data_IF_207423286807
#
_entry.id   IF_207423286807
#
_cell.length_a   1.000
_cell.length_b   1.000
_cell.length_c   1.000
_cell.angle_alpha   90.00
_cell.angle_beta   90.00
_cell.angle_gamma   90.00
#
_symmetry.space_group_name_H-M   'P 1'
#
loop_
_entity.id
_entity.type
_entity.pdbx_description
1 polymer ?
#
# COMPACT_ATOMS: atom_id res chain seq x y z
N UNK A 1 9.20 -0.92 -17.54
CA UNK A 1 9.70 -0.33 -16.89
C UNK A 1 10.85 -0.15 -16.99
N UNK A 2 12.14 0.68 -17.28
CA UNK A 2 13.45 0.73 -17.67
C UNK A 2 14.12 1.75 -16.45
N UNK A 3 15.47 1.05 -16.22
CA UNK A 3 16.32 2.02 -15.05
C UNK A 3 17.03 2.74 -16.00
N UNK A 4 17.06 4.06 -15.67
CA UNK A 4 18.41 4.76 -16.23
C UNK A 4 18.86 5.80 -15.34
N UNK A 5 20.08 6.95 -15.56
CA UNK A 5 21.30 7.17 -14.60
C UNK A 5 20.60 8.91 -15.11
N UNK A 6 19.90 9.46 -14.13
CA UNK A 6 20.41 11.22 -14.47
C UNK A 6 21.62 11.77 -14.59
N UNK A 7 21.17 12.56 -15.71
CA UNK A 7 22.62 13.27 -15.89
C UNK A 7 23.14 14.12 -14.76
N UNK A 8 21.89 14.67 -14.61
CA UNK A 8 22.32 16.34 -13.34
C UNK A 8 22.48 15.66 -12.08
N UNK A 9 21.93 14.82 -11.26
CA UNK A 9 21.63 13.98 -9.55
C UNK A 9 22.34 12.56 -9.77
N UNK A 10 23.16 12.41 -10.95
CA UNK A 10 23.29 10.93 -11.34
C UNK A 10 23.36 9.91 -10.33
N UNK A 11 21.84 9.78 -9.91
CA UNK A 11 21.07 8.82 -9.57
C UNK A 11 19.97 8.23 -10.15
N UNK A 12 20.29 6.78 -9.72
CA UNK A 12 19.50 5.98 -10.80
C UNK A 12 18.00 6.51 -10.68
N UNK A 13 17.28 5.90 -11.52
CA UNK A 13 15.96 6.53 -11.88
C UNK A 13 15.22 5.30 -12.55
N UNK A 14 13.88 5.05 -12.32
CA UNK A 14 12.87 3.89 -12.64
C UNK A 14 11.90 4.64 -13.78
N UNK A 15 11.94 4.95 -15.26
CA UNK A 15 11.06 5.23 -16.12
C UNK A 15 9.85 4.35 -16.35
N UNK A 16 8.75 4.58 -15.93
CA UNK A 16 7.42 3.82 -16.91
C UNK A 16 7.06 4.73 -17.45
N UNK A 17 7.38 3.89 -19.05
CA UNK A 17 6.52 4.17 -20.24
C UNK A 17 5.12 3.69 -20.24
N UNK A 18 3.82 4.34 -20.11
CA UNK A 18 2.55 4.25 -20.03
C UNK A 18 2.34 3.99 -21.82
N UNK A 19 1.91 2.85 -21.95
CA UNK A 19 1.83 2.23 -23.81
C UNK A 19 0.69 2.70 -24.29
N UNK A 20 -0.39 3.51 -24.91
CA UNK A 20 -1.44 3.94 -25.36
C UNK A 20 -2.33 3.95 -24.08
N UNK A 21 -2.08 5.04 -23.42
CA UNK A 21 -2.58 5.58 -22.72
C UNK A 21 -4.27 6.12 -22.83
N UNK A 22 -4.37 6.89 -24.24
CA UNK A 22 -5.58 6.96 -24.50
C UNK A 22 -6.01 6.26 -25.36
N UNK A 23 -6.07 4.81 -25.84
CA UNK A 23 -6.51 4.06 -26.06
C UNK A 23 -7.95 3.89 -25.91
N UNK A 24 -8.58 4.02 -24.80
CA UNK A 24 -9.58 4.14 -24.45
C UNK A 24 -10.32 5.07 -23.13
N UNK A 25 -11.18 5.37 -22.67
CA UNK A 25 -11.83 6.61 -21.79
C UNK A 25 -11.08 5.65 -19.91
N UNK A 26 -11.28 4.43 -20.16
CA UNK A 26 -11.16 3.64 -18.52
C UNK A 26 -9.22 3.84 -18.84
N UNK A 27 -8.78 3.68 -19.80
CA UNK A 27 -7.48 3.60 -19.70
C UNK A 27 -6.87 5.26 -19.71
N UNK A 28 -7.38 6.37 -20.32
CA UNK A 28 -6.77 7.51 -19.97
C UNK A 28 -6.96 8.52 -18.66
N UNK A 29 -8.83 7.99 -18.45
CA UNK A 29 -8.77 8.01 -16.78
C UNK A 29 -7.80 7.46 -15.45
N UNK A 30 -7.22 5.87 -15.87
CA UNK A 30 -6.51 5.63 -15.26
C UNK A 30 -4.91 6.35 -15.04
N UNK A 31 -4.68 6.21 -16.20
CA UNK A 31 -3.59 7.12 -16.54
C UNK A 31 -3.31 8.48 -15.68
N UNK A 32 -4.40 9.42 -16.16
CA UNK A 32 -4.33 10.84 -15.42
C UNK A 32 -4.74 10.55 -13.89
N UNK A 33 -5.17 9.52 -13.04
CA UNK A 33 -5.39 9.24 -11.89
C UNK A 33 -3.97 8.72 -11.16
N UNK A 34 -3.14 8.15 -12.10
CA UNK A 34 -2.10 7.96 -11.54
C UNK A 34 -0.78 8.80 -12.01
N UNK A 35 -1.08 9.42 -12.21
CA UNK A 35 -0.20 10.79 -12.92
C UNK A 35 -0.53 11.85 -11.83
N UNK A 36 -1.69 12.34 -11.31
CA UNK A 36 -2.13 13.00 -10.48
C UNK A 36 -2.08 12.58 -8.72
N UNK A 37 -2.02 11.28 -8.25
CA UNK A 37 -1.76 10.50 -7.06
C UNK A 37 0.16 10.26 -7.14
N UNK A 38 1.03 10.20 -8.21
CA UNK A 38 2.27 10.66 -8.11
C UNK A 38 2.93 11.47 -7.73
N UNK A 39 2.13 13.16 -8.19
CA UNK A 39 2.30 14.45 -8.52
C UNK A 39 1.73 14.46 -6.71
N UNK A 40 1.03 14.18 -6.15
CA UNK A 40 0.54 14.98 -5.03
C UNK A 40 1.36 13.93 -3.75
N UNK A 41 2.08 13.36 -3.75
CA UNK A 41 2.68 12.20 -3.52
C UNK A 41 4.09 12.92 -2.74
N UNK A 42 4.01 13.38 -1.82
CA UNK A 42 5.38 14.03 -1.36
C UNK A 42 5.49 13.47 0.45
N UNK A 43 5.89 12.07 0.64
CA UNK A 43 6.43 11.24 1.26
C UNK A 43 7.70 10.15 1.31
N UNK A 44 8.46 10.45 2.37
CA UNK A 44 9.59 9.38 2.17
C UNK A 44 9.51 8.01 1.75
N UNK A 45 8.30 7.53 2.75
CA UNK A 45 7.96 6.12 2.38
C UNK A 45 6.94 5.82 1.76
N UNK A 46 6.18 7.26 0.30
CA UNK A 46 5.30 6.90 -0.60
C UNK A 46 5.83 7.55 -1.87
N UNK A 47 5.61 6.08 -2.73
CA UNK A 47 6.45 6.98 -4.02
C UNK A 47 5.95 7.99 -4.58
N UNK A 48 6.76 8.67 -4.93
CA UNK A 48 6.33 10.34 -6.11
C UNK A 48 7.01 10.06 -6.99
N UNK A 49 6.93 11.31 -7.78
CA UNK A 49 6.99 11.87 -9.39
C UNK A 49 8.57 12.74 -9.21
N UNK A 50 9.31 12.05 -9.87
CA UNK A 50 10.74 13.11 -10.02
C UNK A 50 10.28 14.01 -11.08
N UNK A 51 10.00 13.31 -12.09
CA UNK A 51 9.65 13.75 -13.12
C UNK A 51 9.12 13.26 -14.12
N UNK A 52 8.21 14.08 -14.82
CA UNK A 52 7.39 13.71 -15.89
C UNK A 52 7.64 14.33 -17.86
N UNK A 53 7.48 13.43 -18.10
CA UNK A 53 7.50 14.23 -19.36
C UNK A 53 7.15 13.53 -21.12
N UNK A 54 6.72 14.40 -21.99
CA UNK A 54 6.16 13.70 -23.55
C UNK A 54 6.91 13.93 -24.48
N UNK A 55 7.39 13.70 -25.50
CA UNK A 55 7.81 14.45 -26.90
C UNK A 55 6.72 15.33 -27.27
N UNK A 56 5.62 15.47 -27.36
CA UNK A 56 5.14 15.90 -28.06
C UNK A 56 4.60 17.70 -27.03
N UNK A 57 5.36 18.15 -28.43
CA UNK A 57 5.30 20.11 -27.77
C UNK A 57 3.43 20.39 -28.10
N UNK A 58 2.67 19.65 -28.47
CA UNK A 58 1.24 20.28 -28.94
C UNK A 58 0.10 19.32 -28.39
N UNK A 59 -0.94 19.50 -27.80
CA UNK A 59 -2.24 18.62 -27.34
C UNK A 59 -2.54 17.47 -28.45
N UNK A 60 -2.25 17.79 -29.94
CA UNK A 60 -2.69 17.13 -30.94
C UNK A 60 -1.57 15.64 -31.17
N UNK A 61 -0.15 16.25 -31.03
CA UNK A 61 0.86 15.00 -30.64
C UNK A 61 0.77 14.39 -29.72
N UNK A 62 0.04 14.67 -28.59
CA UNK A 62 0.13 14.15 -27.22
C UNK A 62 -0.04 12.87 -27.29
N UNK A 63 0.65 11.66 -27.61
CA UNK A 63 0.31 10.09 -27.74
C UNK A 63 0.29 9.26 -26.43
N UNK A 64 1.80 9.65 -25.82
CA UNK A 64 2.44 8.87 -24.91
C UNK A 64 3.01 9.88 -23.53
N UNK A 65 2.99 9.21 -22.93
CA UNK A 65 4.06 10.51 -21.56
C UNK A 65 4.50 9.28 -20.92
N UNK A 66 5.72 9.78 -20.30
CA UNK A 66 6.35 9.08 -19.36
C UNK A 66 6.55 9.45 -17.88
N UNK A 67 6.55 8.40 -16.76
CA UNK A 67 6.91 8.83 -15.57
C UNK A 67 8.43 8.65 -14.83
N UNK A 68 8.91 9.49 -14.44
CA UNK A 68 10.16 9.23 -13.94
C UNK A 68 10.03 9.15 -12.42
N UNK A 69 10.49 8.22 -11.46
CA UNK A 69 10.23 7.60 -10.28
C UNK A 69 11.61 7.48 -9.66
N UNK A 70 11.94 6.86 -8.59
CA UNK A 70 13.02 6.54 -7.71
C UNK A 70 13.27 5.41 -8.01
N UNK A 71 14.34 4.91 -8.23
CA UNK A 71 15.04 3.37 -8.56
C UNK A 71 14.44 2.55 -7.49
N UNK A 72 13.58 1.47 -7.24
CA UNK A 72 13.57 0.66 -6.00
C UNK A 72 14.25 -0.74 -6.61
N UNK A 73 15.39 -0.64 -5.70
CA UNK A 73 16.50 -2.29 -6.06
C UNK A 73 15.87 -3.48 -6.27
N UNK A 74 15.10 -3.86 -4.70
CA UNK A 74 14.02 -5.38 -4.82
C UNK A 74 12.82 -5.12 -4.62
N UNK A 75 12.18 -6.02 -4.48
CA UNK A 75 11.02 -6.61 -3.69
C UNK A 75 11.05 -7.13 -2.28
N UNK A 76 10.48 -6.82 -1.71
CA UNK A 76 10.12 -7.56 -0.40
C UNK A 76 10.70 -9.23 -0.83
N UNK A 77 9.03 -9.57 -1.22
CA UNK A 77 9.22 -10.76 -1.67
C UNK A 77 10.36 -11.75 -2.43
N UNK A 78 11.54 -10.58 -2.13
CA UNK A 78 13.21 -11.27 -3.28
C UNK A 78 13.78 -11.10 -2.41
N UNK A 79 13.73 -10.28 -0.81
CA UNK A 79 14.30 -10.17 0.17
C UNK A 79 14.48 -11.68 0.56
N UNK A 80 15.76 -12.65 0.41
CA UNK A 80 16.22 -14.03 0.77
C UNK A 80 16.53 -14.04 2.59
N UNK A 81 16.28 -14.94 3.30
CA UNK A 81 16.76 -15.36 4.56
C UNK A 81 15.66 -14.53 5.39
N UNK A 82 16.09 -14.70 6.93
CA UNK A 82 15.77 -14.43 7.76
C UNK A 82 15.65 -13.32 8.42
N UNK A 83 14.93 -11.86 8.54
CA UNK A 83 14.89 -11.03 8.89
C UNK A 83 15.27 -10.84 10.31
N UNK A 84 15.80 -9.84 11.00
CA UNK A 84 15.96 -9.73 12.68
C UNK A 84 14.54 -9.03 12.61
N UNK A 85 14.71 -9.03 14.70
CA UNK A 85 12.71 -8.01 14.32
C UNK A 85 13.11 -6.70 14.47
N UNK A 86 14.18 -6.42 14.60
CA UNK A 86 14.99 -4.66 14.51
C UNK A 86 14.68 -3.90 13.44
N UNK A 87 15.01 -5.10 12.51
CA UNK A 87 14.41 -4.93 10.92
C UNK A 87 13.18 -4.81 10.60
N UNK A 88 12.33 -5.95 11.00
CA UNK A 88 10.84 -6.02 10.68
C UNK A 88 10.33 -5.00 11.35
N UNK A 89 10.99 -4.31 12.87
CA UNK A 89 10.14 -3.12 13.35
C UNK A 89 10.20 -1.74 12.16
N UNK A 90 11.80 -1.60 11.99
CA UNK A 90 11.71 -0.29 11.20
C UNK A 90 11.06 -0.45 9.67
N UNK A 91 11.07 -1.39 9.58
CA UNK A 91 10.46 -1.76 8.16
C UNK A 91 8.59 -1.39 8.24
N UNK A 92 8.30 -1.98 9.66
CA UNK A 92 7.01 -1.84 9.63
C UNK A 92 6.49 -0.61 9.91
N UNK A 93 6.79 0.29 10.82
CA UNK A 93 7.21 1.43 11.35
C UNK A 93 7.25 2.30 9.83
N UNK A 94 8.19 1.88 9.20
CA UNK A 94 8.06 3.04 7.72
C UNK A 94 6.36 2.59 7.00
N UNK A 95 6.20 1.78 6.41
CA UNK A 95 5.01 1.19 6.33
C UNK A 95 4.15 2.18 7.01
N UNK A 96 3.81 2.13 8.15
CA UNK A 96 2.59 2.87 8.66
C UNK A 96 2.94 4.27 8.93
N UNK A 97 3.97 4.81 8.79
CA UNK A 97 4.35 6.22 8.54
C UNK A 97 3.69 6.40 7.10
N UNK A 98 4.35 5.86 6.02
CA UNK A 98 3.44 6.15 4.47
C UNK A 98 1.86 5.92 4.89
N UNK A 99 1.53 4.76 5.00
CA UNK A 99 0.08 4.91 5.45
C UNK A 99 -0.60 6.07 5.79
N UNK A 100 0.03 6.42 7.36
CA UNK A 100 -1.07 7.54 7.81
C UNK A 100 -0.73 8.69 6.95
N UNK A 101 -0.03 9.23 6.16
CA UNK A 101 0.07 10.19 4.94
C UNK A 101 -0.66 9.71 4.06
N UNK A 102 -0.91 8.59 3.35
CA UNK A 102 -2.15 7.96 2.02
C UNK A 102 -3.55 8.37 2.74
N UNK A 103 -3.92 7.73 4.18
CA UNK A 103 -5.06 7.95 4.74
C UNK A 103 -5.28 9.35 5.06
N UNK A 104 -4.04 10.15 5.74
CA UNK A 104 -4.79 11.56 5.96
C UNK A 104 -5.07 12.47 4.69
N UNK A 105 -4.20 11.82 3.47
CA UNK A 105 -5.10 12.63 1.92
C UNK A 105 -6.36 11.96 1.93
N UNK A 106 -7.41 10.96 2.09
CA UNK A 106 -8.05 10.89 2.24
C UNK A 106 -8.33 9.50 1.13
N UNK A 107 -7.09 8.70 0.77
CA UNK A 107 -6.41 7.93 -0.68
C UNK A 107 -6.59 6.47 0.68
N UNK A 108 -7.40 5.69 0.19
CA UNK A 108 -6.77 4.12 0.31
C UNK A 108 -5.84 3.44 -0.79
N UNK A 109 -4.75 2.84 -0.42
CA UNK A 109 -3.87 2.01 -1.25
C UNK A 109 -4.18 0.61 -1.70
N UNK A 110 -4.74 -0.23 -1.32
CA UNK A 110 -5.40 -1.43 -1.80
C UNK A 110 -4.85 -2.42 -2.31
N UNK A 111 -3.02 -2.28 -2.31
CA UNK A 111 -2.43 -2.89 -2.92
C UNK A 111 -1.44 -3.59 -1.91
N UNK A 112 -0.82 -5.04 -2.19
CA UNK A 112 0.04 -5.13 -0.84
C UNK A 112 1.22 -4.16 -1.45
N UNK A 113 1.42 -2.96 -0.45
CA UNK A 113 2.73 -2.11 -0.29
C UNK A 113 3.84 -3.12 -0.52
N UNK A 114 4.29 -2.52 -2.22
CA UNK A 114 5.46 -3.12 -2.30
C UNK A 114 7.02 -2.73 -1.73
N UNK A 115 7.74 -2.91 -0.67
CA UNK A 115 8.56 -2.51 0.11
C UNK A 115 9.87 -3.25 -0.76
N UNK A 116 10.84 -2.33 -0.45
CA UNK A 116 12.46 -2.56 -1.07
C UNK A 116 13.72 -1.80 -0.37
N UNK A 117 14.62 -2.99 -0.44
CA UNK A 117 15.60 -2.93 0.31
C UNK A 117 17.03 -2.20 -0.94
N UNK A 118 17.28 -1.25 0.03
CA UNK A 118 18.40 -0.44 -0.77
C UNK A 118 20.34 -1.17 -0.24
N UNK A 119 20.65 -2.06 -1.02
CA UNK A 119 21.56 -2.99 -1.05
C UNK A 119 23.26 -2.28 -1.00
N UNK A 120 22.96 -0.44 -1.11
CA UNK A 120 23.88 0.44 -1.15
C UNK A 120 24.82 0.63 -0.04
N UNK A 121 24.17 0.60 1.30
CA UNK A 121 24.75 1.41 2.18
C UNK A 121 23.42 0.79 3.56
N UNK A 122 23.59 -0.46 3.77
CA UNK A 122 22.53 -0.73 4.85
C UNK A 122 21.36 0.20 5.34
N UNK A 123 21.15 0.84 4.33
CA UNK A 123 19.43 2.10 4.44
C UNK A 123 18.41 1.44 4.09
N UNK A 124 17.38 0.98 4.72
CA UNK A 124 15.99 0.13 4.67
C UNK A 124 15.06 1.39 3.76
N UNK A 125 15.55 1.74 2.99
CA UNK A 125 14.12 2.53 3.13
C UNK A 125 13.02 2.35 1.86
N UNK A 126 11.37 2.42 2.85
CA UNK A 126 10.54 1.76 2.33
C UNK A 126 9.79 2.71 1.63
N UNK A 127 9.08 2.14 0.10
CA UNK A 127 8.10 3.13 -0.24
C UNK A 127 7.24 2.44 -0.72
N UNK A 128 5.99 2.62 -0.68
CA UNK A 128 4.60 2.32 -0.76
C UNK A 128 4.12 2.54 -2.07
N UNK A 129 4.09 1.56 -3.01
CA UNK A 129 4.07 1.85 -4.91
C UNK A 129 2.81 1.00 -5.32
N UNK A 130 2.21 1.93 -6.57
CA UNK A 130 0.92 1.46 -7.19
C UNK A 130 0.04 2.22 -7.03
N UNK A 131 0.09 3.21 -6.85
CA UNK A 131 -1.46 4.13 -7.12
C UNK A 131 -2.28 4.12 -8.29
N UNK A 132 -2.22 2.98 -9.10
CA UNK A 132 -2.45 2.74 -10.24
C UNK A 132 -4.39 2.70 -10.00
N UNK A 133 -4.48 1.71 -9.11
CA UNK A 133 -6.01 1.47 -8.18
C UNK A 133 -6.19 1.72 -7.11
N UNK A 134 -5.30 3.02 -6.73
CA UNK A 134 -6.04 3.79 -5.35
C UNK A 134 -6.82 4.49 -5.40
N UNK A 135 -8.19 4.87 -4.09
CA UNK A 135 -8.75 5.22 -4.82
C UNK A 135 -9.42 6.23 -3.37
N UNK A 136 -10.28 7.20 -3.55
CA UNK A 136 -10.75 7.81 -2.57
C UNK A 136 -11.70 7.02 -1.13
N UNK A 137 -11.74 6.84 -0.38
CA UNK A 137 -12.14 6.46 0.63
C UNK A 137 -14.14 6.07 0.41
N UNK A 138 -14.84 6.88 -0.37
CA UNK A 138 -16.30 7.24 -0.47
C UNK A 138 -16.52 6.56 -1.15
N UNK A 139 -16.00 5.74 -2.70
CA UNK A 139 -16.15 6.00 -3.97
C UNK A 139 -16.96 4.25 -3.64
N UNK A 140 -17.85 3.57 -4.65
CA UNK A 140 -18.23 2.58 -4.73
C UNK A 140 -17.42 1.79 -5.58
N UNK A 141 -17.15 0.22 -5.25
CA UNK A 141 -16.23 -0.34 -5.51
C UNK A 141 -15.99 -1.71 -5.90
N UNK A 142 -15.56 -2.00 -7.36
CA UNK A 142 -15.60 -3.87 -7.75
C UNK A 142 -14.28 -4.34 -7.14
N UNK A 143 -14.63 -5.50 -6.70
CA UNK A 143 -13.51 -6.69 -6.22
C UNK A 143 -13.13 -7.67 -7.43
N UNK A 144 -12.31 -6.64 -7.53
CA UNK A 144 -11.09 -7.71 -8.89
C UNK A 144 -9.49 -7.33 -8.79
N UNK A 145 -8.40 -7.44 -7.88
CA UNK A 145 -7.74 -6.78 -8.11
C UNK A 145 -5.69 -7.69 -7.41
N UNK A 146 -5.13 -8.12 -7.84
CA UNK A 146 -3.96 -9.00 -8.26
C UNK A 146 -3.83 -10.23 -6.53
N UNK A 147 -2.46 -10.23 -6.41
CA UNK A 147 -2.44 -11.12 -5.30
C UNK A 147 -3.43 -11.29 -3.93
N UNK A 148 -4.05 -12.63 -4.00
CA UNK A 148 -5.10 -12.32 -3.02
C UNK A 148 -4.71 -12.51 -1.41
N UNK A 149 -3.33 -12.98 -1.12
CA UNK A 149 -2.18 -13.15 0.21
C UNK A 149 -2.89 -11.97 1.11
N UNK A 150 -3.08 -10.81 0.70
CA UNK A 150 -2.96 -9.95 1.36
C UNK A 150 -3.77 -9.15 1.29
N UNK A 151 -5.08 -9.73 0.74
CA UNK A 151 -6.37 -8.76 1.09
C UNK A 151 -6.95 -9.05 2.37
N UNK A 152 -7.80 -7.82 2.75
CA UNK A 152 -8.80 -7.93 3.58
C UNK A 152 -9.76 -9.23 3.74
N UNK A 153 -10.24 -9.60 5.31
CA UNK A 153 -11.65 -10.33 4.86
C UNK A 153 -12.83 -9.81 4.17
N UNK A 154 -12.99 -8.15 4.66
CA UNK A 154 -13.87 -7.53 4.16
C UNK A 154 -13.70 -7.25 2.69
N UNK A 155 -12.50 -7.13 2.36
CA UNK A 155 -11.83 -6.99 0.73
C UNK A 155 -12.77 -8.21 -0.32
N UNK A 156 -12.29 -9.64 0.09
CA UNK A 156 -12.13 -10.52 -0.10
C UNK A 156 -13.53 -11.00 -0.56
N UNK A 157 -14.64 -10.57 0.01
CA UNK A 157 -15.89 -10.85 0.77
C UNK A 157 -16.80 -9.94 0.24
N UNK A 158 -16.32 -8.58 -0.33
CA UNK A 158 -16.97 -7.61 -0.81
C UNK A 158 -18.58 -7.07 0.25
N UNK A 159 -18.46 -7.59 1.15
CA UNK A 159 -19.97 -7.47 2.41
C UNK A 159 -20.09 -6.33 2.90
N UNK A 160 -19.12 -5.42 3.13
CA UNK A 160 -19.46 -3.92 3.51
C UNK A 160 -18.44 -2.89 3.08
N UNK A 161 -19.19 -1.31 2.69
CA UNK A 161 -18.10 -0.50 2.48
C UNK A 161 -16.97 -0.73 3.62
N UNK A 162 -15.52 -0.43 2.56
CA UNK A 162 -14.11 -0.75 3.64
C UNK A 162 -13.35 0.60 3.73
N UNK A 163 -13.09 0.69 4.59
CA UNK A 163 -12.20 2.12 4.89
C UNK A 163 -10.80 1.59 4.77
N UNK A 164 -10.09 2.60 5.16
CA UNK A 164 -8.96 2.85 5.46
C UNK A 164 -7.32 1.41 6.24
N UNK A 165 -8.47 0.66 6.73
CA UNK A 165 -8.17 -0.54 7.92
C UNK A 165 -7.70 -1.49 7.07
N UNK A 166 -7.92 -1.58 5.62
CA UNK A 166 -7.74 -2.78 5.03
C UNK A 166 -6.00 -3.04 4.55
N UNK A 167 -5.65 -1.37 4.37
CA UNK A 167 -4.38 -1.61 4.46
C UNK A 167 -3.78 -2.18 5.86
N UNK A 168 -4.22 -1.83 6.86
CA UNK A 168 -3.53 -1.96 8.02
C UNK A 168 -3.53 -3.81 7.97
N UNK A 169 -4.36 -4.29 7.62
CA UNK A 169 -4.77 -6.03 7.71
C UNK A 169 -3.22 -6.20 6.60
N UNK A 170 -3.43 -5.98 5.38
CA UNK A 170 -2.38 -6.22 4.50
C UNK A 170 -0.55 -6.12 5.13
N UNK A 171 -0.59 -4.54 5.84
CA UNK A 171 0.40 -4.70 6.90
C UNK A 171 0.74 -5.54 7.76
N UNK A 172 -0.36 -6.03 8.27
CA UNK A 172 -0.48 -7.53 9.72
C UNK A 172 0.14 -8.39 8.42
N UNK A 173 -0.21 -8.67 8.10
CA UNK A 173 -0.24 -9.68 6.46
C UNK A 173 1.64 -9.87 6.39
N UNK A 174 2.43 -8.63 6.07
CA UNK A 174 3.35 -8.48 5.27
C UNK A 174 4.25 -8.93 6.78
N UNK A 175 4.19 -8.46 7.76
CA UNK A 175 4.95 -8.29 9.50
C UNK A 175 4.91 -9.76 9.60
N UNK A 176 3.46 -10.55 9.72
CA UNK A 176 3.96 -12.21 9.55
C UNK A 176 4.74 -13.33 8.83
N UNK A 177 4.13 -12.72 7.49
CA UNK A 177 5.22 -13.41 6.79
C UNK A 177 6.75 -13.08 6.75
N UNK A 178 7.44 -11.83 7.31
CA UNK A 178 8.92 -11.30 7.63
C UNK A 178 9.09 -12.19 8.76
N UNK A 179 8.29 -12.14 9.80
CA UNK A 179 8.67 -13.34 10.81
C UNK A 179 8.25 -14.74 10.64
N UNK A 180 7.91 -15.10 9.62
CA UNK A 180 7.72 -16.50 9.06
C UNK A 180 8.57 -17.02 8.24
N UNK A 181 9.44 -15.71 7.38
CA UNK A 181 10.08 -16.06 6.12
C UNK A 181 8.73 -17.07 4.80
N UNK A 182 7.98 -16.71 5.29
CA UNK A 182 6.44 -17.63 4.25
C UNK A 182 5.37 -16.97 4.70
N UNK A 183 4.43 -16.83 3.50
CA UNK A 183 3.41 -16.27 3.23
C UNK A 183 2.60 -16.49 4.48
N UNK A 184 1.69 -15.72 5.08
CA UNK A 184 0.90 -16.14 6.31
C UNK A 184 -0.42 -16.89 5.77
N UNK A 185 -1.07 -15.91 4.79
CA UNK A 185 -2.50 -16.73 4.36
C UNK A 185 -2.22 -17.09 2.41
N UNK A 186 -2.05 -18.33 2.47
CA UNK A 186 -2.17 -18.82 1.02
C UNK A 186 -3.16 -19.12 0.45
N UNK A 187 -4.10 -18.75 0.40
CA UNK A 187 -5.36 -19.21 0.00
C UNK A 187 -5.31 -19.59 -1.81
N UNK A 188 -6.13 -20.44 -2.27
CA UNK A 188 -5.96 -21.31 -3.65
C UNK A 188 -6.85 -20.22 -4.46
N UNK A 189 -7.89 -19.75 -4.14
CA UNK A 189 -9.22 -19.24 -4.22
C UNK A 189 -9.66 -18.45 -3.66
N UNK A 190 -11.25 -17.69 -3.72
CA UNK A 190 -11.37 -16.63 -2.49
C UNK A 190 -12.30 -17.55 -1.57
N UNK A 191 -12.37 -18.80 -1.83
CA UNK A 191 -12.83 -19.34 -0.21
C UNK A 191 -12.22 -20.11 0.59
N UNK A 192 -11.13 -20.52 -0.06
CA UNK A 192 -9.81 -21.06 0.52
C UNK A 192 -8.94 -19.79 1.27
N UNK A 193 -9.05 -19.05 0.63
CA UNK A 193 -8.28 -17.99 1.48
C UNK A 193 -9.12 -17.11 2.83
N UNK A 194 -10.35 -17.28 2.55
CA UNK A 194 -11.42 -16.64 3.77
C UNK A 194 -11.17 -18.07 5.03
N UNK A 195 -11.19 -19.51 4.32
CA UNK A 195 -10.93 -20.36 5.32
C UNK A 195 -9.56 -20.22 6.14
N UNK A 196 -8.26 -19.81 5.40
CA UNK A 196 -7.12 -19.92 5.38
C UNK A 196 -7.16 -18.95 6.62
N UNK A 197 -7.62 -17.76 6.29
CA UNK A 197 -7.88 -16.44 7.12
C UNK A 197 -8.25 -16.81 8.62
N UNK A 198 -9.27 -17.44 8.57
CA UNK A 198 -10.43 -18.08 9.97
C UNK A 198 -9.74 -18.95 10.60
N UNK A 199 -8.43 -20.16 10.06
CA UNK A 199 -8.24 -20.94 10.74
C UNK A 199 -7.12 -20.47 11.65
N UNK A 200 -6.83 -19.26 11.44
CA UNK A 200 -5.69 -18.09 12.37
C UNK A 200 -6.61 -17.06 13.19
N UNK A 201 -6.80 -16.60 13.29
CA UNK A 201 -8.12 -15.43 13.57
C UNK A 201 -9.36 -16.33 14.23
N UNK A 202 -10.01 -17.88 14.13
CA UNK A 202 -10.71 -17.99 14.95
C UNK A 202 -12.36 -17.68 13.95
N UNK A 203 -13.18 -18.42 13.98
CA UNK A 203 -14.65 -18.34 13.19
C UNK A 203 -15.36 -16.91 13.91
N UNK A 204 -15.64 -16.49 13.04
CA UNK A 204 -16.51 -14.88 13.82
C UNK A 204 -17.54 -14.93 14.33
N UNK A 205 -17.99 -14.40 15.33
CA UNK A 205 -18.78 -14.62 16.30
C UNK A 205 -20.43 -14.08 16.28
N UNK A 206 -21.58 -14.42 16.50
CA UNK A 206 -22.60 -13.76 16.45
C UNK A 206 -22.98 -12.92 15.91
N UNK A 207 -22.43 -11.67 16.49
CA UNK A 207 -22.28 -9.97 16.50
C UNK A 207 -21.75 -9.81 15.17
N UNK A 208 -20.47 -10.17 14.53
CA UNK A 208 -19.79 -10.04 13.53
C UNK A 208 -20.91 -10.81 12.18
N UNK A 209 -21.20 -11.92 12.51
CA UNK A 209 -22.39 -12.40 11.51
C UNK A 209 -23.54 -11.45 11.09
N UNK A 210 -24.40 -10.87 11.92
CA UNK A 210 -25.27 -10.07 12.03
C UNK A 210 -24.53 -8.52 11.24
N UNK A 211 -23.49 -8.27 11.54
CA UNK A 211 -23.16 -6.68 10.93
C UNK A 211 -22.90 -6.78 9.57
N UNK A 212 -22.64 -8.38 8.77
CA UNK A 212 -22.09 -8.10 7.36
C UNK A 212 -23.64 -7.80 6.25
N UNK A 213 -23.35 -7.25 5.12
CA UNK A 213 -24.56 -6.98 4.62
C UNK A 213 -24.92 -7.61 3.28
N UNK A 214 -23.86 -8.55 2.99
CA UNK A 214 -24.09 -9.96 1.84
C UNK A 214 -25.29 -10.91 2.68
N UNK A 215 -26.32 -11.47 1.79
CA UNK A 215 -26.22 -12.86 2.62
C UNK A 215 -25.76 -14.25 2.22
N UNK A 216 -25.07 -14.24 0.77
CA UNK A 216 -24.31 -15.25 0.49
C UNK A 216 -22.92 -15.62 1.92
N UNK A 217 -22.92 -14.25 1.70
CA UNK A 217 -21.31 -14.27 2.73
C UNK A 217 -21.86 -15.23 4.18
N UNK A 218 -23.11 -14.84 4.43
CA UNK A 218 -23.76 -15.09 5.83
C UNK A 218 -23.68 -16.76 5.85
N UNK A 219 -24.50 -17.03 4.82
CA UNK A 219 -24.18 -18.16 4.46
C UNK A 219 -22.98 -19.35 4.59
N UNK A 220 -22.27 -18.31 4.04
CA UNK A 220 -21.07 -18.99 3.64
C UNK A 220 -20.27 -18.92 5.32
N UNK A 221 -19.80 -17.84 5.94
CA UNK A 221 -19.75 -18.20 6.94
C UNK A 221 -20.22 -19.42 8.07
N UNK A 222 -21.59 -19.28 8.11
CA UNK A 222 -21.92 -20.17 9.15
C UNK A 222 -22.09 -21.78 8.25
N UNK A 223 -21.73 -21.75 7.06
CA UNK A 223 -21.42 -23.28 6.82
C UNK A 223 -19.91 -23.77 7.43
N UNK A 224 -18.99 -23.01 7.29
CA UNK A 224 -17.91 -23.33 7.80
C UNK A 224 -17.51 -23.90 8.93
N UNK A 225 -16.72 -25.09 9.27
CA UNK A 225 -16.08 -25.67 10.46
C UNK A 225 -16.00 -24.46 11.48
N UNK A 226 -16.30 -24.46 13.03
CA UNK A 226 -15.39 -23.09 13.69
C UNK A 226 -14.71 -23.71 14.05
N UNK A 227 -13.59 -22.56 14.09
CA UNK A 227 -12.09 -22.60 14.06
C UNK A 227 -11.81 -21.85 15.60
N UNK A 228 -11.10 -22.58 16.60
CA UNK A 228 -10.82 -21.67 17.42
C UNK A 228 -9.66 -20.77 17.06
N UNK A 229 -9.35 -19.18 17.72
CA UNK A 229 -8.62 -18.36 17.80
C UNK A 229 -6.96 -19.03 18.06
N UNK A 230 -5.94 -18.77 17.06
CA UNK A 230 -4.96 -19.36 17.46
C UNK A 230 -4.01 -18.70 18.57
N UNK A 231 -3.37 -18.68 19.09
CA UNK A 231 -1.94 -17.76 19.74
C UNK A 231 -0.96 -17.56 18.96
N UNK A 232 -0.73 -16.35 18.80
CA UNK A 232 0.29 -15.45 18.19
C UNK A 232 1.49 -15.75 18.27
N UNK A 233 2.14 -16.26 19.67
CA UNK A 233 2.63 -16.62 20.33
C UNK A 233 3.52 -17.61 20.02
N UNK A 234 2.88 -18.67 19.70
CA UNK A 234 2.93 -19.36 19.13
C UNK A 234 3.33 -19.75 17.67
N UNK A 235 2.39 -18.97 16.70
CA UNK A 235 2.20 -18.73 15.51
C UNK A 235 3.96 -18.18 14.66
N UNK A 236 4.18 -17.19 15.82
CA UNK A 236 5.34 -16.29 15.50
C UNK A 236 6.42 -16.48 16.71
N UNK A 237 6.93 -17.68 17.29
CA UNK A 237 8.01 -17.60 18.17
C UNK A 237 9.49 -17.10 18.26
N UNK A 238 9.34 -16.53 17.30
CA UNK A 238 10.57 -15.65 16.83
C UNK A 238 10.67 -13.77 17.75
N UNK A 239 9.12 -13.40 17.40
CA UNK A 239 8.78 -12.64 17.61
C UNK A 239 8.29 -11.96 19.31
N UNK A 240 9.34 -10.55 19.84
CA UNK A 240 8.91 -10.36 21.39
C UNK A 240 7.21 -10.05 21.37
N UNK A 241 6.63 -10.18 22.58
CA UNK A 241 5.48 -9.93 23.03
C UNK A 241 4.55 -8.45 22.88
N UNK A 242 5.34 -7.61 22.32
CA UNK A 242 4.70 -6.07 21.82
C UNK A 242 4.97 -6.44 20.44
N UNK A 243 5.46 -7.34 19.42
CA UNK A 243 5.57 -7.42 18.24
C UNK A 243 3.91 -8.50 17.98
N UNK A 244 3.69 -9.40 18.85
CA UNK A 244 2.74 -10.08 18.88
C UNK A 244 1.30 -9.82 19.05
N UNK A 245 1.49 -8.80 19.84
CA UNK A 245 0.61 -7.50 20.15
C UNK A 245 0.20 -6.76 19.45
N UNK A 246 0.67 -6.37 18.45
CA UNK A 246 0.30 -5.31 17.57
C UNK A 246 -0.02 -6.27 16.30
N UNK A 247 0.52 -7.48 16.53
CA UNK A 247 -0.06 -8.56 14.97
C UNK A 247 -1.54 -8.82 15.24
N UNK A 248 -1.82 -9.44 16.70
CA UNK A 248 -3.23 -9.09 17.04
C UNK A 248 -3.94 -8.21 16.55
N UNK A 249 -3.71 -7.11 16.91
CA UNK A 249 -4.22 -5.68 16.67
C UNK A 249 -4.77 -5.66 15.31
N UNK A 250 -3.52 -5.80 15.08
CA UNK A 250 -4.00 -5.78 13.22
C UNK A 250 -4.93 -6.68 11.94
N UNK A 251 -4.37 -7.69 12.54
CA UNK A 251 -5.16 -9.35 12.24
C UNK A 251 -6.39 -9.21 13.03
N UNK A 252 -7.26 -8.18 12.87
CA UNK A 252 -8.59 -8.02 13.56
C UNK A 252 -9.71 -8.25 12.09
N UNK A 253 -10.62 -9.44 12.52
CA UNK A 253 -11.45 -9.44 11.27
C UNK A 253 -12.68 -8.63 11.58
N UNK A 254 -12.83 -8.13 12.18
CA UNK A 254 -13.54 -6.61 12.36
C UNK A 254 -13.08 -5.63 11.79
N UNK A 255 -12.99 -4.75 10.88
CA UNK A 255 -12.51 -3.78 10.28
C UNK A 255 -12.72 -2.48 11.17
N UNK A 256 -13.73 -2.45 11.88
CA UNK A 256 -14.27 -1.14 12.82
C UNK A 256 -13.15 -1.63 14.22
N UNK A 257 -12.88 -2.62 14.57
CA UNK A 257 -12.03 -2.91 15.51
C UNK A 257 -10.46 -2.92 15.37
N UNK A 258 -10.28 -2.78 13.89
CA UNK A 258 -8.65 -3.45 13.91
C UNK A 258 -7.86 -1.54 13.68
N UNK A 259 -6.86 -1.48 14.17
CA UNK A 259 -5.82 -0.43 14.22
C UNK A 259 -5.89 0.33 13.13
N UNK A 260 -6.24 1.99 13.13
CA UNK A 260 -5.59 2.55 12.27
C UNK A 260 -4.14 2.95 12.05
N UNK A 261 -3.65 3.32 11.33
CA UNK A 261 -2.11 3.64 10.88
C UNK A 261 -2.05 4.46 12.65
N UNK A 262 -2.32 5.70 12.46
CA UNK A 262 -2.37 6.39 13.70
C UNK A 262 -2.09 5.76 15.02
N UNK A 263 -3.31 4.66 15.78
CA UNK A 263 -2.81 4.33 16.59
C UNK A 263 -2.25 3.12 16.55
N UNK A 264 -1.79 2.60 15.53
CA UNK A 264 -0.46 1.58 15.35
C UNK A 264 0.72 2.13 15.41
N UNK A 265 0.76 3.44 15.21
CA UNK A 265 1.97 4.25 15.35
C UNK A 265 2.47 4.43 16.80
N UNK A 266 1.53 4.70 17.35
CA UNK A 266 1.55 4.42 18.81
C UNK A 266 1.93 3.99 19.81
N UNK A 267 1.65 2.47 19.16
CA UNK A 267 1.98 1.26 19.67
C UNK A 267 3.52 1.19 20.60
N UNK A 268 3.45 0.81 21.63
CA UNK A 268 4.68 0.44 22.37
C UNK A 268 5.92 -0.38 21.86
N UNK A 269 5.64 -0.75 20.73
CA UNK A 269 6.43 -1.70 19.39
C UNK A 269 7.56 -0.89 18.56
N UNK A 270 6.79 0.87 18.75
CA UNK A 270 7.61 1.41 18.28
C UNK A 270 8.64 2.87 19.05
N UNK A 271 8.32 2.58 20.25
CA UNK A 271 8.29 3.72 21.13
C UNK A 271 9.93 4.38 21.07
N UNK A 272 11.17 3.24 20.42
CA UNK A 272 12.70 3.49 20.04
C UNK A 272 12.98 3.87 18.58
N UNK A 273 11.57 4.04 18.01
CA UNK A 273 11.67 4.95 16.29
C UNK A 273 11.04 6.27 16.09
N UNK A 274 10.03 6.34 17.14
CA UNK A 274 9.33 7.09 16.65
C UNK A 274 10.02 8.95 16.65
N UNK A 275 9.91 9.37 15.46
CA UNK A 275 10.28 11.08 15.06
C UNK A 275 9.24 11.36 14.84
N UNK A 276 8.35 12.46 15.43
CA UNK A 276 7.18 13.47 14.85
C UNK A 276 7.35 13.72 13.55
N UNK A 277 8.88 14.68 13.08
CA UNK A 277 9.34 14.44 11.46
C UNK A 277 8.69 13.54 10.33
N UNK A 278 8.88 12.19 11.37
CA UNK A 278 8.55 11.24 9.99
C UNK A 278 7.05 11.46 9.28
N UNK A 279 6.20 11.55 10.11
CA UNK A 279 4.76 11.14 9.35
C UNK A 279 4.28 13.51 9.55
N UNK A 280 4.83 13.73 8.19
CA UNK A 280 4.25 15.18 8.04
C UNK A 280 2.49 14.81 7.92
N UNK A 281 1.78 16.22 8.29
CA UNK A 281 0.61 16.08 8.06
C UNK A 281 -0.12 16.42 5.95
N UNK A 282 -0.53 15.51 5.57
CA UNK A 282 -0.63 15.37 3.89
C UNK A 282 -1.74 16.69 3.66
N UNK A 283 -1.41 17.20 2.78
CA UNK A 283 -2.94 18.11 1.84
C UNK A 283 -4.05 17.22 1.71
N UNK A 284 -5.23 17.75 1.73
CA UNK A 284 -6.56 16.49 1.28
C UNK A 284 -6.04 16.39 -0.30
N UNK A 285 -6.11 15.18 -0.73
CA UNK A 285 -6.29 14.85 -2.48
C UNK A 285 -7.53 15.03 -3.10
N UNK A 286 -7.84 16.14 -3.69
CA UNK A 286 -9.16 16.27 -4.70
C UNK A 286 -9.00 15.41 -5.69
N UNK A 287 -10.34 14.45 -5.19
CA UNK A 287 -10.22 13.46 -6.00
C UNK A 287 -11.57 13.83 -7.05
N UNK A 288 -12.10 15.48 -7.09
CA UNK A 288 -13.49 16.10 -7.92
C UNK A 288 -13.52 14.89 -9.32
N UNK A 289 -12.31 14.57 -9.74
CA UNK A 289 -12.23 14.18 -11.35
C UNK A 289 -12.36 12.30 -11.55
N UNK A 290 -11.89 11.91 -9.92
CA UNK A 290 -12.47 10.75 -9.87
C UNK A 290 -13.69 9.70 -10.51
N UNK A 291 -14.74 10.22 -9.92
CA UNK A 291 -15.84 9.75 -10.55
C UNK A 291 -16.14 10.39 -11.59
N UNK A 292 -15.70 11.10 -12.08
CA UNK A 292 -16.08 11.98 -13.69
C UNK A 292 -16.28 11.01 -14.69
N UNK A 293 -16.88 11.32 -15.46
CA UNK A 293 -17.30 10.23 -16.74
C UNK A 293 -17.02 11.52 -17.54
N UNK A 294 -15.76 11.55 -18.20
CA UNK A 294 -15.57 12.72 -19.01
C UNK A 294 -15.02 11.87 -20.46
N UNK A 295 -15.19 12.35 -21.71
CA UNK A 295 -14.81 12.02 -23.02
C UNK A 295 -13.14 11.33 -23.09
N UNK A 296 -13.24 10.94 -23.67
CA UNK A 296 -11.13 10.63 -23.96
C UNK A 296 -10.52 12.26 -24.14
N UNK A 297 -10.52 13.00 -25.00
CA UNK A 297 -10.18 14.46 -25.74
C UNK A 297 -9.87 14.92 -24.17
N UNK A 298 -10.94 14.71 -23.38
CA UNK A 298 -11.23 15.53 -21.91
C UNK A 298 -9.99 14.97 -20.67
N UNK A 299 -9.96 13.89 -21.23
CA UNK A 299 -8.87 13.09 -19.82
C UNK A 299 -7.57 13.36 -20.52
N UNK A 300 -7.72 13.39 -21.81
CA UNK A 300 -5.95 13.34 -22.98
C UNK A 300 -5.67 14.77 -23.10
N UNK A 301 -6.40 16.26 -22.46
CA UNK A 301 -6.07 17.44 -22.06
C UNK A 301 -6.16 17.43 -20.69
N UNK A 302 -6.62 17.19 -19.64
CA UNK A 302 -6.61 17.46 -18.38
C UNK A 302 -5.18 16.51 -17.99
N UNK A 303 -4.44 15.38 -18.50
CA UNK A 303 -3.63 14.63 -18.36
C UNK A 303 -2.06 16.08 -18.88
N UNK A 304 -2.52 16.15 -20.56
CA UNK A 304 -1.58 17.14 -21.03
C UNK A 304 -1.03 18.60 -20.13
N UNK A 305 -2.48 18.72 -19.20
CA UNK A 305 -2.05 19.95 -18.71
C UNK A 305 -1.02 19.24 -17.13
N UNK A 306 -1.67 18.74 -16.53
CA UNK A 306 -1.27 17.25 -15.39
C UNK A 306 0.61 17.63 -15.56
N UNK A 307 1.01 17.20 -16.80
CA UNK A 307 2.48 16.95 -17.26
C UNK A 307 3.40 18.07 -17.72
N UNK A 308 2.59 19.36 -17.92
CA UNK A 308 3.31 20.77 -18.71
C UNK A 308 3.38 21.26 -17.00
N UNK A 309 2.73 21.62 -16.21
CA UNK A 309 2.52 22.07 -14.98
C UNK A 309 3.12 21.63 -14.00
N UNK A 310 3.83 20.06 -14.12
CA UNK A 310 4.55 19.66 -13.24
C UNK A 310 5.77 20.50 -12.76
N UNK A 311 6.01 20.53 -11.50
CA UNK A 311 7.42 21.38 -11.01
C UNK A 311 7.76 20.01 -10.16
N UNK A 312 9.40 19.97 -10.50
CA UNK A 312 9.89 18.71 -9.25
C UNK A 312 9.84 19.11 -7.67
N UNK A 313 9.81 17.98 -6.91
CA UNK A 313 9.78 18.24 -5.19
C UNK A 313 11.10 17.78 -5.28
N UNK A 314 11.75 19.01 -4.29
CA UNK A 314 13.32 18.94 -3.67
C UNK A 314 12.51 17.51 -2.65
N UNK A 315 13.58 16.37 -2.92
CA UNK A 315 12.96 15.15 -1.79
C UNK A 315 14.41 15.58 -0.98
N UNK A 316 14.27 15.45 0.26
CA UNK A 316 15.18 15.12 1.40
C UNK A 316 16.24 14.23 0.70
N UNK A 317 17.38 14.41 0.79
CA UNK A 317 17.94 13.31 0.35
C UNK A 317 17.75 12.29 1.91
N UNK A 318 17.60 10.95 1.53
CA UNK A 318 17.52 9.99 2.69
C UNK A 318 18.98 9.68 3.90
N UNK A 319 20.14 10.49 3.71
CA UNK A 319 21.07 10.52 4.54
C UNK A 319 20.42 10.71 6.14
N UNK A 320 19.16 11.25 6.61
CA UNK A 320 19.47 10.96 8.26
C UNK A 320 18.94 9.57 8.43
N UNK A 321 19.94 9.35 9.52
CA UNK A 321 20.24 8.91 10.74
C UNK A 321 20.28 7.07 10.68
N UNK A 322 21.23 7.03 10.32
CA UNK A 322 21.74 5.86 11.23
C UNK A 322 22.21 6.17 12.62
N UNK A 323 20.95 6.07 13.32
CA UNK A 323 21.01 6.02 14.69
C UNK A 323 21.09 4.35 15.51
N UNK A 324 21.01 3.59 14.69
CA UNK A 324 21.60 2.53 15.03
C UNK A 324 22.78 1.58 14.88
N UNK A 325 23.51 2.55 15.34
CA UNK A 325 25.15 2.02 15.72
C UNK A 325 24.88 0.47 16.42
N UNK A 326 25.45 -0.31 14.95
CA UNK A 326 25.51 -1.80 15.61
C UNK A 326 27.07 -1.32 16.51
N UNK A 327 26.90 -1.71 17.66
CA UNK A 327 27.39 -2.17 18.80
C UNK A 327 27.61 -3.58 18.73
#
# INVERSE_FOLDING_TARGET
MLSAINNKSKEKVAIKKLHRPFQSEIFAKRAYRELRLLKHMKHENVIGLLDVFTPASRLDDFQDFYLVMPYMYTDLSKVKGILTEDRIQFLVYQMLCGLKYIHGAGIIHRRKPLTVDNDALHLVCLQILDFGLARHAEAEMTGYVVTRWYRAPEVILNWMHYTQTVDIWSVGCIMGEMFNGKTLFKGKDYMDQLTQIMKVTGTPGPEFIQKLENPEAKSYVKSLPHYPRKDFSTLFPRASKKAVDLLEMMLVLDADARLTADAALAHSYFDGLRDPEDCPVPTPYDDSYDNATLPLEEWKRLSFKEVRSFVPFPRRDSKRRNTLTMS
#
